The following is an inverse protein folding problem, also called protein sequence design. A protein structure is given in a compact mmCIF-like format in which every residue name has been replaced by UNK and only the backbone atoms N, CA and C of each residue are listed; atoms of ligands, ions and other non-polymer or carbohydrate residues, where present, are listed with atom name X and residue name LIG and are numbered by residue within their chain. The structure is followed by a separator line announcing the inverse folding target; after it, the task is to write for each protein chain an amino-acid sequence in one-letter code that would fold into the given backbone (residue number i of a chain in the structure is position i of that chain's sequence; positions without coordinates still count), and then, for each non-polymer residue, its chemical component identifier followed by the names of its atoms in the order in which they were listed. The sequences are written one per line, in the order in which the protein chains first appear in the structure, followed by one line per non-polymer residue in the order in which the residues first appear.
data_IF_870783236799
#
_entry.id   IF_870783236799
#
_cell.length_a   1.000
_cell.length_b   1.000
_cell.length_c   1.000
_cell.angle_alpha   90.00
_cell.angle_beta   90.00
_cell.angle_gamma   90.00
#
_symmetry.space_group_name_H-M   'P 1'
#
loop_
_entity.id
_entity.type
_entity.pdbx_description
1 polymer ?
#
# COMPACT_ATOMS: atom_id res chain seq x y z
N UNK A 1 12.98 9.60 4.61
CA UNK A 1 12.71 8.32 3.64
C UNK A 1 13.37 8.03 2.08
N UNK A 2 14.49 7.34 1.78
CA UNK A 2 14.72 7.29 0.77
C UNK A 2 13.96 6.09 -0.35
N UNK A 3 13.84 6.02 -1.55
CA UNK A 3 12.54 6.11 -2.28
C UNK A 3 13.14 3.91 -2.36
N UNK A 4 14.70 4.02 -1.81
CA UNK A 4 15.00 2.10 -1.88
C UNK A 4 14.40 1.78 -0.43
N UNK A 5 14.14 2.59 0.58
CA UNK A 5 13.54 1.86 1.81
C UNK A 5 12.33 1.62 1.73
N UNK A 6 11.81 3.13 0.86
CA UNK A 6 9.42 2.54 0.20
C UNK A 6 9.55 1.58 -0.15
N UNK A 7 10.55 1.24 -1.64
CA UNK A 7 10.28 0.09 -2.55
C UNK A 7 10.45 -1.10 -1.09
N UNK A 8 11.55 -1.33 -0.33
CA UNK A 8 11.40 -2.41 0.37
C UNK A 8 10.28 -2.47 1.91
N UNK A 9 9.70 -1.47 1.52
CA UNK A 9 8.40 -1.54 2.91
C UNK A 9 7.31 -1.92 1.78
N UNK A 10 7.11 -1.64 0.61
CA UNK A 10 6.22 -1.97 -0.62
C UNK A 10 6.38 -3.25 -0.42
N UNK A 11 7.42 -3.74 -0.70
CA UNK A 11 7.47 -5.38 -1.33
C UNK A 11 7.04 -5.72 0.09
N UNK A 12 7.75 -5.89 1.13
CA UNK A 12 8.14 -6.66 2.42
C UNK A 12 6.53 -6.56 2.86
N UNK A 13 5.63 -5.89 2.82
CA UNK A 13 4.04 -5.65 2.55
C UNK A 13 2.99 -6.52 1.71
N UNK A 14 3.39 -6.55 0.30
CA UNK A 14 3.13 -7.91 -0.36
C UNK A 14 3.36 -8.82 -0.17
N UNK A 15 5.19 -9.14 0.34
CA UNK A 15 5.18 -10.53 0.78
C UNK A 15 4.69 -11.29 1.45
N UNK A 16 4.42 -10.60 2.85
CA UNK A 16 3.71 -10.69 4.31
C UNK A 16 2.03 -11.17 3.92
N UNK A 17 1.53 -10.67 2.92
CA UNK A 17 0.50 -11.38 2.42
C UNK A 17 -0.14 -12.04 1.38
N UNK A 18 1.02 -12.57 0.48
CA UNK A 18 1.17 -12.51 -0.81
C UNK A 18 -0.13 -13.48 -1.21
N UNK A 19 -0.47 -14.81 -0.28
CA UNK A 19 -1.00 -15.85 -0.79
C UNK A 19 -2.80 -15.41 -0.61
N UNK A 20 -3.29 -14.44 0.15
CA UNK A 20 -4.48 -13.93 0.05
C UNK A 20 -4.42 -13.05 -1.12
N UNK A 21 -3.30 -12.02 -1.24
CA UNK A 21 -3.44 -11.12 -2.83
C UNK A 21 -3.58 -11.72 -3.85
N UNK A 22 -2.68 -12.56 -4.09
CA UNK A 22 -2.84 -13.50 -5.38
C UNK A 22 -4.06 -13.59 -6.16
N UNK A 23 -5.24 -13.75 -4.93
CA UNK A 23 -6.88 -14.19 -5.52
C UNK A 23 -7.34 -12.77 -5.70
N UNK A 24 -6.67 -11.67 -5.68
CA UNK A 24 -7.62 -10.27 -6.16
C UNK A 24 -6.98 -9.25 -7.20
N UNK A 25 -7.09 -10.29 -8.29
CA UNK A 25 -6.08 -9.42 -9.26
C UNK A 25 -6.67 -8.39 -9.95
N UNK A 26 -7.74 -8.26 -10.41
CA UNK A 26 -7.91 -6.56 -11.58
C UNK A 26 -8.81 -5.83 -10.66
N UNK A 27 -9.47 -6.17 -8.90
CA UNK A 27 -10.15 -5.17 -8.41
C UNK A 27 -9.30 -4.27 -7.56
N UNK A 28 -8.16 -5.11 -7.40
CA UNK A 28 -7.25 -4.82 -6.35
C UNK A 28 -6.12 -3.60 -7.03
N UNK A 29 -6.04 -3.40 -8.32
CA UNK A 29 -5.35 -2.86 -9.05
C UNK A 29 -6.11 -1.53 -8.72
N UNK A 30 -6.86 -1.30 -8.97
CA UNK A 30 -7.76 -0.28 -9.11
C UNK A 30 -7.84 0.47 -7.73
N UNK A 31 -7.94 -0.30 -7.00
CA UNK A 31 -8.15 0.06 -5.61
C UNK A 31 -6.67 0.62 -4.77
N UNK A 32 -5.81 -0.08 -5.38
CA UNK A 32 -4.28 0.70 -4.84
C UNK A 32 -4.33 2.08 -5.83
N UNK A 33 -5.14 2.35 -7.41
CA UNK A 33 -4.46 2.94 -7.62
C UNK A 33 -5.42 4.57 -7.03
N UNK A 34 -6.40 3.85 -6.63
CA UNK A 34 -7.59 4.87 -6.21
C UNK A 34 -6.80 5.25 -4.85
N UNK A 35 -6.17 4.62 -4.02
CA UNK A 35 -5.43 5.13 -2.65
C UNK A 35 -4.61 6.10 -3.15
N UNK A 36 -3.70 6.13 -4.24
CA UNK A 36 -2.56 7.22 -4.66
C UNK A 36 -3.29 8.26 -4.88
N UNK A 37 -4.37 8.25 -5.59
CA UNK A 37 -5.68 9.30 -6.31
C UNK A 37 -5.64 10.19 -4.85
N UNK A 38 -6.52 9.81 -3.76
CA UNK A 38 -6.66 9.96 -2.31
C UNK A 38 -5.49 10.67 -1.90
N UNK A 39 -4.30 9.98 -1.30
CA UNK A 39 -3.44 10.50 -0.88
C UNK A 39 -3.07 12.06 -1.77
N UNK A 40 -2.72 12.09 -3.11
CA UNK A 40 -2.37 13.18 -4.09
C UNK A 40 -3.44 14.51 -3.71
N UNK A 41 -4.40 14.02 -3.74
CA UNK A 41 -5.62 15.01 -3.49
C UNK A 41 -6.05 15.37 -2.27
N UNK A 42 -5.61 14.46 -1.47
CA UNK A 42 -5.66 15.24 0.28
C UNK A 42 -4.25 16.01 0.51
N UNK A 43 -3.19 15.39 0.00
CA UNK A 43 -2.17 16.26 0.84
C UNK A 43 -2.35 15.40 2.31
N UNK A 44 -2.79 14.60 2.61
CA UNK A 44 -3.07 14.63 4.48
C UNK A 44 -3.10 13.23 4.50
N UNK A 45 -2.42 12.87 5.60
CA UNK A 45 -2.40 11.89 6.59
C UNK A 45 -3.53 11.28 7.13
N UNK A 46 -4.21 12.26 7.94
CA UNK A 46 -5.19 11.78 8.85
C UNK A 46 -6.57 11.59 8.05
N UNK A 47 -6.49 12.60 6.74
CA UNK A 47 -8.09 12.17 5.80
C UNK A 47 -7.37 10.82 5.48
N UNK A 48 -6.42 10.32 4.43
CA UNK A 48 -5.96 9.30 3.86
C UNK A 48 -6.06 8.26 4.41
N UNK A 49 -5.72 7.88 6.24
CA UNK A 49 -6.12 6.71 6.84
C UNK A 49 -7.62 6.83 7.20
N UNK A 50 -8.57 7.95 7.00
CA UNK A 50 -9.95 7.55 7.40
C UNK A 50 -9.94 7.44 5.93
N UNK A 51 -10.30 7.83 5.11
CA UNK A 51 -10.29 6.90 3.77
C UNK A 51 -10.01 5.09 3.90
N UNK A 52 -9.02 4.97 4.80
CA UNK A 52 -8.69 3.30 4.55
C UNK A 52 -9.45 2.88 5.80
N UNK A 53 -10.08 3.47 6.50
CA UNK A 53 -10.79 2.82 7.47
C UNK A 53 -12.21 2.54 6.92
N UNK A 54 -12.59 3.96 6.41
CA UNK A 54 -13.62 3.76 5.27
C UNK A 54 -13.83 2.65 4.26
N UNK A 55 -12.25 2.65 3.55
CA UNK A 55 -12.90 1.51 2.68
C UNK A 55 -13.05 0.03 3.51
N UNK A 56 -12.29 -0.53 4.60
CA UNK A 56 -12.32 -1.53 5.53
C UNK A 56 -13.68 -2.12 5.92
N UNK A 57 -14.41 -1.12 5.80
CA UNK A 57 -15.28 -0.95 6.62
C UNK A 57 -16.57 -1.18 5.49
N UNK A 58 -16.52 -0.63 4.44
CA UNK A 58 -17.57 -1.01 3.34
C UNK A 58 -17.27 -2.07 3.00
N UNK A 59 -16.08 -3.06 2.90
CA UNK A 59 -15.79 -4.58 2.44
C UNK A 59 -16.17 -5.14 3.63
N UNK A 60 -16.52 -4.58 4.71
CA UNK A 60 -16.96 -5.83 5.63
C UNK A 60 -18.63 -5.71 5.83
N UNK A 61 -19.27 -4.35 5.17
CA UNK A 61 -20.79 -4.90 5.45
C UNK A 61 -21.35 -4.78 3.72
N UNK A 62 -20.57 -4.89 2.67
CA UNK A 62 -21.22 -4.66 1.79
C UNK A 62 -21.31 -6.65 0.84
N UNK A 63 -20.70 -7.59 2.00
CA UNK A 63 -21.20 -8.60 1.86
C UNK A 63 -21.03 -9.58 0.46
N UNK A 64 -20.59 -8.65 -0.55
CA UNK A 64 -20.39 -9.55 -2.11
C UNK A 64 -18.98 -8.74 -2.28
N UNK A 65 -18.51 -9.94 -3.92
CA UNK A 65 -17.57 -9.98 -4.56
C UNK A 65 -16.52 -8.44 -4.95
N UNK A 66 -16.77 -7.44 -4.16
CA UNK A 66 -15.81 -6.33 -4.13
C UNK A 66 -14.77 -6.89 -3.36
N UNK A 67 -13.22 -5.98 -3.90
CA UNK A 67 -12.23 -7.06 -3.30
C UNK A 67 -12.26 -6.66 -2.00
N UNK A 68 -11.31 -8.02 -1.19
CA UNK A 68 -11.26 -7.76 0.20
C UNK A 68 -10.00 -7.38 0.41
N UNK A 69 -9.38 -6.23 -0.22
CA UNK A 69 -7.48 -6.01 -0.44
C UNK A 69 -7.57 -4.80 0.90
N UNK A 70 -8.72 -4.27 1.24
CA UNK A 70 -8.57 -3.62 2.27
C UNK A 70 -8.62 -4.10 3.58
N UNK A 71 -9.23 -5.32 3.79
CA UNK A 71 -9.54 -5.74 4.68
C UNK A 71 -8.08 -7.03 4.97
N UNK A 72 -7.38 -7.06 4.03
CA UNK A 72 -6.51 -8.11 3.98
C UNK A 72 -4.84 -6.80 4.00
N UNK A 73 -4.62 -5.65 3.59
CA UNK A 73 -3.64 -5.00 3.63
C UNK A 73 -4.08 -3.53 4.44
N UNK A 74 -5.14 -3.21 4.58
CA UNK A 74 -5.78 -1.91 4.97
C UNK A 74 -5.03 -1.72 5.99
N UNK A 75 -4.49 -1.87 7.45
CA UNK A 75 -3.89 -1.83 8.66
C UNK A 75 -2.44 -1.87 9.09
N UNK A 76 -1.76 -2.30 7.67
CA UNK A 76 -0.63 -2.54 7.60
C UNK A 76 -0.15 -1.49 6.32
N UNK A 77 -1.16 -1.19 5.76
CA UNK A 77 -0.99 0.15 4.67
C UNK A 77 -0.77 1.43 5.85
N UNK A 78 -2.12 1.58 6.76
CA UNK A 78 -2.38 2.78 7.90
C UNK A 78 -0.77 2.87 8.81
N UNK A 79 -0.37 1.29 9.40
CA UNK A 79 1.16 1.38 10.13
C UNK A 79 2.28 1.81 9.33
N UNK A 80 2.17 1.70 7.93
CA UNK A 80 3.34 2.07 6.69
C UNK A 80 3.16 3.58 6.97
N UNK A 81 1.98 4.21 6.80
CA UNK A 81 1.62 5.41 6.27
C UNK A 81 2.05 6.19 7.77
N UNK A 82 1.70 5.73 9.02
CA UNK A 82 2.12 6.33 10.69
C UNK A 82 3.50 6.66 10.47
N UNK A 83 4.45 5.23 10.20
CA UNK A 83 5.88 5.08 10.05
C UNK A 83 6.46 6.18 9.30
N UNK A 84 5.95 6.39 7.87
CA UNK A 84 6.29 7.66 6.83
C UNK A 84 6.31 8.72 7.60
N UNK A 85 4.83 9.60 8.23
CA UNK A 85 4.67 10.38 8.78
C UNK A 85 5.56 11.09 10.03
N UNK A 86 6.08 9.43 10.99
CA UNK A 86 6.50 9.57 12.05
C UNK A 86 8.29 10.00 11.65
N UNK A 87 8.91 9.48 10.42
CA UNK A 87 10.09 9.57 10.49
C UNK A 87 10.45 10.55 9.03
N UNK A 88 9.28 11.57 8.77
CA UNK A 88 9.84 12.72 8.22
C UNK A 88 9.62 14.13 9.07
N UNK A 89 10.40 14.70 8.97
CA UNK A 89 10.52 16.44 9.38
C UNK A 89 9.76 17.72 8.82
N UNK A 90 9.48 17.06 7.45
CA UNK A 90 8.52 17.89 6.70
C UNK A 90 7.31 17.36 6.29
N UNK A 91 6.45 17.82 6.85
CA UNK A 91 5.01 17.05 6.06
C UNK A 91 4.97 16.95 4.55
N UNK A 92 5.39 17.89 3.71
CA UNK A 92 5.05 17.80 2.43
C UNK A 92 6.23 16.80 1.57
N UNK A 93 7.42 16.51 2.08
CA UNK A 93 8.00 15.70 1.86
C UNK A 93 7.14 14.26 2.40
N UNK A 94 6.63 13.96 3.71
CA UNK A 94 6.26 13.11 4.04
C UNK A 94 5.04 12.51 3.41
N UNK A 95 4.16 13.25 3.10
CA UNK A 95 3.00 13.30 1.97
C UNK A 95 3.70 12.84 0.26
N UNK A 96 4.75 13.24 -0.28
CA UNK A 96 5.61 12.78 -0.76
C UNK A 96 6.23 11.35 -1.06
N UNK A 97 6.42 10.95 -0.03
CA UNK A 97 6.67 9.61 0.56
C UNK A 97 5.93 8.67 0.56
N UNK A 98 4.16 8.77 1.44
CA UNK A 98 3.37 7.73 1.06
C UNK A 98 2.60 8.03 -0.16
N UNK A 99 2.94 9.10 -0.98
CA UNK A 99 2.11 8.80 -2.94
C UNK A 99 3.48 7.83 -3.26
N UNK A 100 4.52 8.01 -3.38
CA UNK A 100 5.52 7.20 -3.69
C UNK A 100 5.36 5.69 -2.99
N UNK A 101 5.27 5.36 -1.51
CA UNK A 101 5.51 4.25 -1.49
C UNK A 101 4.07 3.60 -1.73
N UNK A 102 3.27 3.87 -2.61
CA UNK A 102 1.73 3.82 -2.29
C UNK A 102 1.74 3.36 -3.96
N UNK A 103 2.53 3.88 -4.82
CA UNK A 103 3.22 3.67 -6.27
C UNK A 103 3.89 2.39 -6.28
N UNK A 104 5.24 2.15 -5.03
CA UNK A 104 6.01 0.92 -5.19
C UNK A 104 5.06 0.36 -4.71
N UNK A 105 4.01 0.18 -3.80
CA UNK A 105 2.97 -0.96 -3.61
C UNK A 105 2.45 -1.60 -4.64
N UNK A 106 1.52 -0.75 -5.24
CA UNK A 106 1.09 -0.71 -6.57
C UNK A 106 1.60 -1.98 -7.44
N UNK A 107 3.27 -1.78 -7.71
CA UNK A 107 3.89 -2.37 -8.71
C UNK A 107 4.39 -3.36 -7.66
N UNK A 108 4.20 -3.75 -6.79
CA UNK A 108 5.27 -4.66 -6.17
C UNK A 108 3.83 -5.65 -6.42
N UNK A 109 1.99 -5.22 -5.64
CA UNK A 109 1.22 -5.97 -5.83
C UNK A 109 0.67 -6.96 -7.39
N UNK A 110 1.28 -6.02 -8.92
CA UNK A 110 1.47 -5.93 -9.53
C UNK A 110 2.31 -7.36 -10.35
N UNK A 111 3.52 -7.19 -9.63
CA UNK A 111 4.30 -8.14 -10.12
C UNK A 111 4.43 -9.21 -8.87
N UNK A 112 3.51 -9.99 -8.23
CA UNK A 112 3.80 -10.55 -6.99
C UNK A 112 3.82 -11.70 -7.42
N UNK A 113 3.32 -11.90 -8.31
CA UNK A 113 3.99 -13.46 -8.97
C UNK A 113 5.55 -13.28 -9.30
N UNK A 114 5.96 -12.60 -9.55
CA UNK A 114 7.71 -12.30 -10.15
C UNK A 114 8.47 -12.09 -8.48
N UNK A 115 7.80 -11.85 -7.49
CA UNK A 115 8.33 -11.47 -6.25
C UNK A 115 9.49 -12.82 -6.11
N UNK A 116 9.22 -13.65 -5.94
CA UNK A 116 10.03 -15.25 -5.73
C UNK A 116 11.32 -15.21 -7.05
N UNK A 117 11.44 -14.92 -8.46
CA UNK A 117 11.62 -14.87 -9.76
C UNK A 117 12.78 -14.36 -9.58
N UNK A 118 12.73 -12.84 -9.26
CA UNK A 118 13.99 -11.67 -9.45
C UNK A 118 14.03 -11.27 -7.84
N UNK A 119 15.16 -11.29 -7.11
CA UNK A 119 15.74 -11.14 -6.36
C UNK A 119 15.51 -9.78 -5.86
N UNK A 120 14.74 -9.38 -4.72
CA UNK A 120 14.81 -8.17 -3.87
C UNK A 120 16.33 -7.63 -3.92
N UNK A 121 16.49 -6.12 -4.40
CA UNK A 121 17.13 -5.32 -4.13
C UNK A 121 17.53 -4.99 -3.30
N UNK A 122 18.99 -5.90 -2.86
CA UNK A 122 19.33 -5.89 -1.62
C UNK A 122 19.50 -6.66 -0.79
N UNK A 123 19.46 -8.37 -1.54
CA UNK A 123 19.52 -9.49 -0.43
C UNK A 123 21.30 -9.72 -1.29
N UNK A 124 22.09 -9.99 -0.47
CA UNK A 124 23.14 -10.51 -0.57
C UNK A 124 22.85 -12.44 -1.09
N UNK A 125 23.25 -12.49 -2.35
CA UNK A 125 23.87 -13.79 -2.30
C UNK A 125 24.99 -14.20 -1.44
#
# INVERSE_FOLDING_TARGET
MSDDELVVMAEKLISRFKDKLRQQSSEGRTQLSKAIEVAKASGSFPVFINWVRYQMARERTSGGAASEIWRVIGEAICATAAQIQRSGSDPQASISSLIKFLGYLRRAFIGINYMDRIPALGGEG
#
